data_IF_956034185582
#
_entry.id   IF_956034185582
#
_cell.length_a   1.000
_cell.length_b   1.000
_cell.length_c   1.000
_cell.angle_alpha   90.00
_cell.angle_beta   90.00
_cell.angle_gamma   90.00
#
_symmetry.space_group_name_H-M   'P 1'
#
loop_
_entity.id
_entity.type
_entity.pdbx_description
1 polymer ?
#
# COMPACT_ATOMS: atom_id res chain seq x y z
N UNK A 1 48.00 10.12 -0.80
CA UNK A 1 47.27 9.03 0.31
C UNK A 1 46.30 10.13 1.04
N UNK A 2 45.34 10.59 0.45
CA UNK A 2 43.95 11.69 1.01
C UNK A 2 42.64 10.67 1.07
N UNK A 3 42.05 10.54 2.14
CA UNK A 3 40.86 9.71 1.97
C UNK A 3 39.28 10.53 1.59
N UNK A 4 39.14 9.33 0.65
CA UNK A 4 37.98 9.37 0.53
C UNK A 4 36.82 9.98 1.39
N UNK A 5 35.93 10.84 1.00
CA UNK A 5 34.74 11.18 1.99
C UNK A 5 34.15 10.78 1.34
N UNK A 6 33.33 9.59 2.36
CA UNK A 6 31.85 8.46 1.36
C UNK A 6 31.01 8.93 1.37
N UNK A 7 30.48 8.70 0.48
CA UNK A 7 29.18 8.76 -0.59
C UNK A 7 28.19 9.59 0.27
N UNK A 8 27.39 10.39 -0.94
CA UNK A 8 25.83 10.98 -0.29
C UNK A 8 24.87 9.44 -0.91
N UNK A 9 25.24 9.06 -0.03
CA UNK A 9 23.55 8.19 0.16
C UNK A 9 21.99 8.69 0.95
N UNK A 10 22.09 9.38 0.20
CA UNK A 10 20.13 9.56 0.07
C UNK A 10 19.56 9.07 -0.99
N UNK A 11 19.47 7.57 -0.23
CA UNK A 11 18.56 7.07 -0.91
C UNK A 11 16.90 7.35 -0.98
N UNK A 12 16.38 7.26 -2.12
CA UNK A 12 14.87 7.92 -2.42
C UNK A 12 14.36 7.33 -1.50
N UNK A 13 12.94 8.74 -1.04
CA UNK A 13 12.44 8.24 0.21
C UNK A 13 11.08 7.10 -0.90
N UNK A 14 10.93 6.26 -0.23
CA UNK A 14 10.07 5.04 -0.80
C UNK A 14 8.85 4.92 0.47
N UNK A 15 7.58 5.50 0.13
CA UNK A 15 6.43 4.77 0.83
C UNK A 15 5.40 4.22 0.45
N UNK A 16 4.67 3.45 0.50
CA UNK A 16 3.34 2.33 0.19
C UNK A 16 2.37 3.14 1.42
N UNK A 17 1.41 3.02 0.47
CA UNK A 17 -0.04 3.42 1.03
C UNK A 17 -1.06 2.61 0.66
N UNK A 18 -1.79 2.22 1.66
CA UNK A 18 -2.98 0.95 1.22
C UNK A 18 -4.09 1.63 1.35
N UNK A 19 -5.59 1.73 0.32
CA UNK A 19 -6.44 2.38 0.59
C UNK A 19 -7.47 1.00 0.84
N UNK A 20 -8.66 0.86 1.17
CA UNK A 20 -9.43 0.06 1.66
C UNK A 20 -10.59 0.43 0.44
N UNK A 21 -10.61 -0.18 -0.91
CA UNK A 21 -11.87 0.37 -1.97
C UNK A 21 -12.97 -1.08 -2.10
N UNK A 22 -13.21 0.09 -2.63
CA UNK A 22 -15.06 -0.83 -3.27
C UNK A 22 -14.94 -1.70 -4.54
N UNK A 23 -13.66 -1.25 -5.28
CA UNK A 23 -13.39 -2.02 -6.86
C UNK A 23 -12.02 -1.82 -7.36
N UNK A 24 -11.81 -2.43 -8.25
CA UNK A 24 -10.37 -2.67 -8.28
C UNK A 24 -9.80 -1.82 -9.72
N UNK A 25 -10.46 -0.51 -9.65
CA UNK A 25 -10.23 0.25 -10.60
C UNK A 25 -9.27 1.78 -10.26
N UNK A 26 -7.95 1.23 -9.51
CA UNK A 26 -6.96 1.89 -8.98
C UNK A 26 -6.68 3.15 -8.53
N UNK A 27 -6.68 3.92 -8.65
CA UNK A 27 -6.49 5.75 -8.46
C UNK A 27 -8.44 6.28 -8.65
N UNK A 28 -9.15 5.74 -9.56
CA UNK A 28 -10.17 5.49 -9.40
C UNK A 28 -11.35 4.95 -8.28
N UNK A 29 -10.67 4.24 -8.13
CA UNK A 29 -11.68 3.31 -7.48
C UNK A 29 -12.50 3.97 -6.13
N UNK A 30 -13.65 3.73 -5.56
CA UNK A 30 -14.62 4.51 -4.00
C UNK A 30 -13.63 3.96 -3.23
N UNK A 31 -13.29 4.70 -2.26
CA UNK A 31 -12.90 4.04 -0.83
C UNK A 31 -14.43 3.40 -0.08
N UNK A 32 -13.78 2.15 0.07
CA UNK A 32 -14.74 1.74 1.01
C UNK A 32 -15.44 2.01 2.45
N UNK A 33 -16.79 1.96 2.62
CA UNK A 33 -17.26 2.77 3.54
C UNK A 33 -16.98 1.68 4.66
N UNK A 34 -16.59 0.56 4.87
CA UNK A 34 -16.23 -0.91 5.70
C UNK A 34 -14.75 -1.37 5.53
N UNK A 35 -13.83 -0.47 6.41
CA UNK A 35 -12.44 -0.97 6.66
C UNK A 35 -12.57 -2.35 6.70
N UNK A 36 -13.28 -2.90 7.53
CA UNK A 36 -13.23 -4.52 7.48
C UNK A 36 -13.67 -5.09 6.18
N UNK A 37 -14.34 -5.07 5.22
CA UNK A 37 -15.08 -5.56 4.40
C UNK A 37 -15.10 -4.93 3.02
N UNK A 38 -13.62 -4.26 2.55
CA UNK A 38 -13.22 -3.98 1.68
C UNK A 38 -13.28 -4.59 0.52
N UNK A 39 -13.90 -4.56 -0.37
CA UNK A 39 -13.56 -5.86 -1.85
C UNK A 39 -12.04 -5.94 -2.28
N UNK A 40 -11.58 -4.91 -2.19
CA UNK A 40 -10.17 -4.64 -2.86
C UNK A 40 -9.34 -4.06 -1.93
N UNK A 41 -7.80 -3.64 -2.15
CA UNK A 41 -7.25 -2.89 -1.57
C UNK A 41 -6.44 -2.57 -2.26
N UNK A 42 -6.27 -1.12 -2.91
CA UNK A 42 -5.43 -0.18 -3.79
C UNK A 42 -4.27 0.42 -3.29
N UNK A 43 -2.66 -0.31 -3.54
CA UNK A 43 -1.29 -0.34 -3.26
C UNK A 43 -1.02 0.93 -3.83
N UNK A 44 -0.89 1.80 -3.61
CA UNK A 44 -0.24 3.45 -3.93
C UNK A 44 1.33 3.14 -3.66
N UNK A 45 2.43 3.13 -4.19
CA UNK A 45 3.77 3.66 -4.20
C UNK A 45 4.17 4.36 -4.23
N UNK A 46 5.11 5.47 -3.47
CA UNK A 46 5.52 6.63 -3.73
C UNK A 46 7.45 6.45 -3.88
N UNK A 47 7.63 7.46 -5.12
CA UNK A 47 9.13 7.38 -5.21
C UNK A 47 9.26 9.09 -4.70
N UNK A 48 9.96 9.36 -3.80
CA UNK A 48 10.25 11.10 -3.60
C UNK A 48 9.02 11.30 -4.17
N UNK A 49 7.75 11.15 -3.16
CA UNK A 49 6.45 11.96 -2.89
C UNK A 49 5.90 11.79 -4.64
N UNK A 50 6.52 10.90 -5.06
CA UNK A 50 5.60 10.85 -6.92
C UNK A 50 5.44 9.62 -6.95
N UNK A 51 4.14 9.39 -7.63
CA UNK A 51 3.34 7.47 -7.52
C UNK A 51 3.85 7.16 -8.68
N UNK A 52 4.92 5.91 -8.27
CA UNK A 52 5.99 4.87 -8.56
C UNK A 52 4.98 4.37 -9.12
N UNK A 53 4.06 3.57 -8.72
CA UNK A 53 3.39 2.28 -9.28
C UNK A 53 1.91 2.41 -8.35
N UNK A 54 0.83 1.65 -8.68
CA UNK A 54 -0.45 1.45 -8.27
C UNK A 54 -0.44 0.37 -8.62
N UNK A 55 -1.28 -0.82 -7.89
CA UNK A 55 -1.52 -1.90 -7.72
C UNK A 55 -3.32 -2.35 -6.96
N UNK A 56 -3.94 -2.48 -7.78
CA UNK A 56 -5.75 -2.90 -7.15
C UNK A 56 -5.32 -5.04 -6.47
N UNK A 57 -5.28 -5.13 -5.66
CA UNK A 57 -5.12 -6.36 -4.63
C UNK A 57 -6.81 -7.08 -4.08
N UNK A 58 -7.26 -7.72 -4.86
CA UNK A 58 -8.94 -8.28 -4.02
C UNK A 58 -8.40 -8.91 -2.93
N UNK A 59 -9.27 -8.71 -1.60
CA UNK A 59 -9.54 -9.20 -0.50
C UNK A 59 -9.92 -10.51 -0.37
N UNK A 60 -9.06 -11.09 0.17
CA UNK A 60 -8.73 -13.00 0.31
C UNK A 60 -9.08 -13.57 1.84
N UNK A 61 -9.56 -12.03 2.78
CA UNK A 61 -10.02 -12.83 3.88
C UNK A 61 -11.24 -12.87 3.53
N UNK A 62 -11.07 -13.43 5.45
CA UNK A 62 -12.67 -14.55 6.05
C UNK A 62 -13.78 -14.20 5.25
N UNK A 63 -13.97 -12.78 5.26
CA UNK A 63 -15.56 -12.56 4.53
C UNK A 63 -15.32 -12.39 3.14
N UNK A 64 -14.48 -12.70 2.38
CA UNK A 64 -14.03 -13.57 0.68
C UNK A 64 -14.11 -15.04 0.60
N UNK A 65 -14.19 -15.79 2.08
CA UNK A 65 -13.71 -17.45 1.60
C UNK A 65 -12.01 -17.60 2.18
N UNK A 66 -11.65 -16.51 2.72
CA UNK A 66 -9.72 -16.76 2.84
C UNK A 66 -9.81 -16.96 3.94
N UNK A 67 -8.38 -17.04 5.06
CA UNK A 67 -8.38 -17.28 6.06
C UNK A 67 -7.46 -15.70 6.89
N UNK A 68 -8.05 -15.51 8.25
CA UNK A 68 -7.22 -14.30 8.81
C UNK A 68 -8.21 -13.20 8.41
N UNK A 69 -7.82 -12.29 9.80
CA UNK A 69 -8.45 -10.95 9.40
C UNK A 69 -8.01 -10.07 8.61
N UNK A 70 -9.24 -9.16 8.08
CA UNK A 70 -8.76 -7.67 7.02
C UNK A 70 -7.68 -6.83 7.47
N UNK A 71 -7.14 -6.68 8.98
CA UNK A 71 -6.11 -5.94 9.07
C UNK A 71 -4.62 -6.69 8.63
N UNK A 72 -5.12 -7.85 9.36
CA UNK A 72 -3.71 -8.76 9.10
C UNK A 72 -3.48 -8.87 7.32
N UNK A 73 -3.89 -8.94 6.44
CA UNK A 73 -3.59 -8.86 5.24
C UNK A 73 -2.80 -7.17 4.88
N UNK A 74 -3.57 -6.26 5.39
CA UNK A 74 -3.21 -5.07 5.27
C UNK A 74 -1.77 -5.27 5.42
N UNK A 75 -1.50 -5.32 6.44
CA UNK A 75 -0.02 -5.46 7.49
C UNK A 75 0.94 -6.53 6.40
N UNK A 76 0.63 -7.34 5.88
CA UNK A 76 1.04 -8.07 5.02
C UNK A 76 1.82 -7.30 3.64
N UNK A 77 1.15 -6.18 3.29
CA UNK A 77 1.69 -5.01 2.54
C UNK A 77 2.78 -4.22 3.06
N UNK A 78 3.11 -4.04 4.25
CA UNK A 78 3.73 -3.47 5.12
C UNK A 78 3.73 -2.10 4.46
N UNK A 79 2.44 -1.50 5.07
CA UNK A 79 2.73 0.20 4.70
C UNK A 79 2.95 1.32 5.46
N UNK A 80 3.44 2.31 5.20
CA UNK A 80 3.72 3.26 5.80
C UNK A 80 2.37 3.96 6.40
N UNK A 81 1.19 4.11 5.48
CA UNK A 81 0.24 4.73 5.97
C UNK A 81 -1.24 3.69 5.47
N UNK A 82 -2.26 4.24 6.22
CA UNK A 82 -3.78 3.96 5.59
C UNK A 82 -4.20 4.77 5.27
N UNK A 83 -5.16 4.84 4.33
CA UNK A 83 -6.49 5.49 4.50
C UNK A 83 -7.35 5.23 4.07
N UNK A 84 -8.66 5.35 5.01
CA UNK A 84 -10.09 4.92 5.54
C UNK A 84 -11.02 5.45 5.74
#
# INVERSE_FOLDING_TARGET
MLREAGGEGGGKLKERIVIPAEDGNGLNARLSEHFGRAPYFIIVELEDGNISNVQAVPNESEHFGGFGRPPDRILQFRPNAVIT
#
